data_IF_830933696263
#
_entry.id   IF_830933696263
#
_cell.length_a   1.000
_cell.length_b   1.000
_cell.length_c   1.000
_cell.angle_alpha   90.00
_cell.angle_beta   90.00
_cell.angle_gamma   90.00
#
_symmetry.space_group_name_H-M   'P 1'
#
loop_
_entity.id
_entity.type
_entity.pdbx_description
1 polymer ?
#
# COMPACT_ATOMS: atom_id res chain seq x y z
N UNK A 1 1.07 8.34 23.83
CA UNK A 1 0.55 7.79 22.51
C UNK A 1 0.13 8.96 21.47
N UNK A 2 -0.70 9.75 22.16
CA UNK A 2 -1.13 10.94 21.45
C UNK A 2 -0.26 11.75 20.09
N UNK A 3 0.97 11.79 20.82
CA UNK A 3 2.50 12.48 20.00
C UNK A 3 2.76 11.48 18.73
N UNK A 4 2.64 10.14 19.14
CA UNK A 4 2.92 8.83 18.29
C UNK A 4 1.73 8.90 16.78
N UNK A 5 0.58 8.81 17.68
CA UNK A 5 -0.58 9.14 16.20
C UNK A 5 -0.20 10.06 15.60
N UNK A 6 -0.20 11.58 16.46
CA UNK A 6 0.26 12.81 15.64
C UNK A 6 1.49 12.95 14.62
N UNK A 7 2.44 12.30 14.80
CA UNK A 7 3.54 12.15 13.71
C UNK A 7 3.66 11.13 12.90
N UNK A 8 2.81 9.99 13.37
CA UNK A 8 2.10 9.28 12.08
C UNK A 8 1.01 9.73 11.17
N UNK A 9 0.00 10.25 11.88
CA UNK A 9 -0.52 11.18 10.57
C UNK A 9 -0.03 12.16 9.87
N UNK A 10 0.89 12.49 10.14
CA UNK A 10 1.84 13.77 9.86
C UNK A 10 2.46 12.94 8.33
N UNK A 11 3.31 12.07 8.73
CA UNK A 11 4.11 10.78 8.17
C UNK A 11 3.37 10.86 6.74
N UNK A 12 1.76 10.04 7.37
CA UNK A 12 0.79 9.74 6.59
C UNK A 12 0.53 10.98 4.88
N UNK A 13 0.15 11.75 5.90
CA UNK A 13 -0.02 13.33 5.10
C UNK A 13 1.03 13.38 4.19
N UNK A 14 2.31 13.70 4.67
CA UNK A 14 3.53 13.72 3.89
C UNK A 14 3.47 13.09 2.64
N UNK A 15 4.12 11.68 2.84
CA UNK A 15 3.66 10.44 1.91
C UNK A 15 2.53 10.64 1.20
N UNK A 16 1.23 11.03 1.22
CA UNK A 16 0.03 11.23 0.44
C UNK A 16 0.26 12.27 -0.63
N UNK A 17 0.58 13.67 -0.30
CA UNK A 17 1.29 14.83 -0.83
C UNK A 17 2.42 14.34 -1.67
N UNK A 18 3.36 13.43 -1.45
CA UNK A 18 4.30 13.36 -2.60
C UNK A 18 3.89 12.59 -3.31
N UNK A 19 2.64 11.26 -3.25
CA UNK A 19 2.47 10.46 -4.29
C UNK A 19 1.48 11.50 -4.96
N UNK A 20 0.73 12.30 -4.17
CA UNK A 20 -0.05 13.22 -5.29
C UNK A 20 0.64 13.95 -6.30
N UNK A 21 1.64 14.68 -5.92
CA UNK A 21 2.29 15.54 -6.57
C UNK A 21 3.55 14.90 -7.64
N UNK A 22 3.88 13.76 -7.59
CA UNK A 22 4.95 12.68 -7.91
C UNK A 22 4.12 11.60 -8.62
N UNK A 23 4.20 11.95 -10.18
CA UNK A 23 3.55 10.86 -11.05
C UNK A 23 4.82 10.13 -10.92
N UNK A 24 4.40 8.81 -10.36
CA UNK A 24 5.44 7.54 -9.99
C UNK A 24 5.53 6.89 -11.32
N UNK A 25 5.21 6.97 -12.52
CA UNK A 25 5.12 6.98 -13.93
C UNK A 25 6.28 8.07 -14.68
N UNK A 26 6.16 9.32 -13.94
CA UNK A 26 6.79 10.29 -14.64
C UNK A 26 8.31 10.87 -14.26
N UNK A 27 8.10 10.89 -13.03
CA UNK A 27 8.93 11.35 -12.06
C UNK A 27 10.34 10.65 -11.63
N UNK A 28 11.63 11.34 -11.90
CA UNK A 28 12.79 10.85 -11.71
C UNK A 28 13.06 10.47 -10.48
N UNK A 29 13.18 11.73 -9.46
CA UNK A 29 13.07 11.77 -8.06
C UNK A 29 12.27 10.42 -7.25
N UNK A 30 11.50 9.98 -7.66
CA UNK A 30 11.05 8.80 -6.85
C UNK A 30 11.87 7.44 -6.66
N UNK A 31 12.24 7.63 -5.34
CA UNK A 31 13.54 6.38 -5.80
C UNK A 31 12.59 4.79 -6.00
N UNK A 32 13.56 4.25 -6.97
CA UNK A 32 13.36 3.02 -7.24
C UNK A 32 12.77 1.70 -5.88
N UNK A 33 12.11 0.88 -5.85
CA UNK A 33 11.35 0.14 -4.66
C UNK A 33 12.85 -0.78 -4.77
N UNK A 34 13.45 -0.66 -3.30
CA UNK A 34 15.00 -1.48 -3.54
C UNK A 34 14.88 -2.86 -3.19
N UNK A 35 13.30 -3.33 -3.22
CA UNK A 35 13.19 -4.89 -3.43
C UNK A 35 12.81 -5.37 -4.44
N UNK A 36 12.60 -4.96 -5.42
CA UNK A 36 12.45 -5.06 -6.68
C UNK A 36 14.08 -4.90 -7.50
N UNK A 37 15.13 -3.96 -6.66
CA UNK A 37 16.45 -3.93 -7.04
C UNK A 37 16.78 -5.04 -6.61
N UNK A 38 16.60 -5.59 -5.61
CA UNK A 38 17.39 -6.73 -5.31
C UNK A 38 16.72 -8.04 -5.86
N UNK A 39 15.65 -8.57 -5.85
CA UNK A 39 14.58 -9.96 -6.15
C UNK A 39 14.18 -9.84 -7.49
N UNK A 40 14.26 -8.36 -8.34
CA UNK A 40 13.07 -8.23 -9.19
C UNK A 40 11.73 -8.58 -9.29
N UNK A 41 11.13 -8.77 -8.29
CA UNK A 41 10.08 -8.88 -8.01
C UNK A 41 9.28 -8.06 -7.59
N UNK A 42 8.19 -7.63 -7.43
CA UNK A 42 7.49 -6.45 -7.63
C UNK A 42 6.16 -6.85 -6.16
N UNK A 43 6.96 -5.80 -5.05
CA UNK A 43 6.15 -5.79 -4.06
C UNK A 43 4.46 -5.37 -4.16
N UNK A 44 3.74 -6.22 -3.18
CA UNK A 44 2.49 -5.17 -3.33
C UNK A 44 2.15 -3.59 -3.31
N UNK A 45 3.48 -2.96 -2.27
CA UNK A 45 3.92 -1.93 -1.95
C UNK A 45 4.19 -0.88 -3.36
N UNK A 46 4.62 -1.82 -3.99
CA UNK A 46 5.24 -0.56 -5.45
C UNK A 46 4.33 -0.65 -6.76
N UNK A 47 3.26 -1.46 -6.46
CA UNK A 47 2.15 -0.84 -7.04
C UNK A 47 1.05 -0.24 -6.19
N UNK A 48 0.88 -0.33 -5.03
CA UNK A 48 0.60 0.90 -4.82
C UNK A 48 0.65 2.64 -4.61
N UNK A 49 1.72 2.16 -5.52
CA UNK A 49 1.87 3.56 -5.17
C UNK A 49 1.38 4.17 -6.28
N UNK A 50 1.34 4.01 -7.59
CA UNK A 50 0.93 3.88 -8.93
C UNK A 50 -0.74 4.18 -8.91
N UNK A 51 -1.05 2.90 -7.91
CA UNK A 51 -2.79 2.89 -7.77
C UNK A 51 -3.43 4.15 -6.89
N UNK A 52 -2.56 4.62 -5.77
CA UNK A 52 -3.18 5.57 -5.00
C UNK A 52 -3.07 6.88 -5.85
N UNK A 53 -2.13 6.99 -6.28
CA UNK A 53 -2.21 8.03 -7.17
C UNK A 53 -3.07 8.82 -8.06
N UNK A 54 -3.69 7.46 -8.79
CA UNK A 54 -4.85 7.67 -9.90
C UNK A 54 -5.94 7.64 -8.74
N UNK A 55 -5.75 6.75 -7.74
CA UNK A 55 -7.00 7.05 -6.95
C UNK A 55 -7.37 8.62 -6.30
N UNK A 56 -6.37 9.37 -5.88
CA UNK A 56 -6.42 10.58 -5.43
C UNK A 56 -6.85 11.73 -6.72
N UNK A 57 -6.40 11.44 -8.09
CA UNK A 57 -6.64 12.09 -8.92
C UNK A 57 -8.31 11.82 -9.71
N UNK A 58 -8.73 10.56 -8.60
CA UNK A 58 -10.12 10.03 -9.01
C UNK A 58 -10.20 8.87 -9.93
N UNK A 59 -9.76 8.39 -10.43
CA UNK A 59 -9.42 7.53 -11.43
C UNK A 59 -9.03 6.15 -10.82
N UNK A 60 -10.45 6.13 -10.41
CA UNK A 60 -10.75 4.86 -9.90
C UNK A 60 -10.65 3.35 -11.17
N UNK A 61 -10.95 3.37 -12.06
CA UNK A 61 -10.71 2.09 -13.33
C UNK A 61 -9.16 1.57 -13.10
N UNK A 62 -8.21 2.81 -13.78
CA UNK A 62 -6.75 2.78 -13.46
C UNK A 62 -6.27 2.02 -12.02
N UNK A 63 -6.80 2.93 -11.19
CA UNK A 63 -6.32 2.54 -9.60
C UNK A 63 -6.61 1.10 -9.63
N UNK A 64 -7.57 0.52 -9.80
CA UNK A 64 -7.55 -1.26 -9.59
C UNK A 64 -6.86 -1.87 -10.77
N UNK A 65 -6.41 -1.24 -12.05
CA UNK A 65 -5.55 -2.28 -12.63
C UNK A 65 -4.22 -2.07 -12.22
N UNK A 66 -3.95 -1.06 -11.58
CA UNK A 66 -2.59 -1.08 -11.25
C UNK A 66 -2.27 -1.93 -9.74
N UNK A 67 -3.65 -1.65 -8.96
CA UNK A 67 -3.42 -2.82 -7.57
C UNK A 67 -5.13 -2.87 -7.00
N UNK A 68 -5.45 -4.07 -7.65
CA UNK A 68 -6.84 -4.41 -7.06
C UNK A 68 -7.15 -4.65 -5.92
N UNK A 69 -6.02 -4.92 -4.72
CA UNK A 69 -6.11 -5.15 -3.39
C UNK A 69 -5.18 -3.34 -2.69
N UNK A 70 -5.22 -2.40 -3.11
CA UNK A 70 -5.40 -1.18 -2.76
C UNK A 70 -6.50 -1.29 -1.78
N UNK A 71 -7.62 -0.91 -2.47
CA UNK A 71 -8.46 -0.44 -1.84
C UNK A 71 -9.51 -1.22 -0.39
N UNK A 72 -9.06 -3.19 -1.09
CA UNK A 72 -9.32 -3.77 0.47
C UNK A 72 -8.53 -3.32 1.76
N UNK A 73 -7.38 -3.14 1.09
CA UNK A 73 -6.36 -3.23 2.23
C UNK A 73 -6.31 -1.86 2.64
N UNK A 74 -6.72 -0.53 2.25
CA UNK A 74 -7.46 0.96 3.34
C UNK A 74 -8.55 0.56 4.19
N UNK A 75 -9.04 -0.27 3.58
CA UNK A 75 -10.71 -0.75 4.26
C UNK A 75 -10.01 -1.34 5.56
N UNK A 76 -9.12 -2.43 5.18
CA UNK A 76 -8.71 -3.27 6.04
C UNK A 76 -7.87 -2.80 7.38
N UNK A 77 -6.98 -1.72 6.61
CA UNK A 77 -5.73 -0.86 7.76
C UNK A 77 -7.28 -0.03 8.91
N UNK A 78 -8.22 0.22 8.03
CA UNK A 78 -9.26 1.42 9.01
C UNK A 78 -9.87 0.88 9.50
N UNK A 79 -10.63 -0.69 9.51
CA UNK A 79 -10.82 -1.60 10.48
C UNK A 79 -10.24 -1.94 11.63
N UNK A 80 -8.78 -2.15 11.33
CA UNK A 80 -7.95 -2.71 12.71
C UNK A 80 -8.09 -1.27 13.63
N UNK A 81 -8.26 -0.24 13.14
CA UNK A 81 -8.27 0.60 14.29
C UNK A 81 -9.15 0.84 15.29
N UNK A 82 -10.37 0.16 15.16
CA UNK A 82 -11.78 -0.11 15.78
C UNK A 82 -11.50 -1.50 17.10
N UNK A 83 -10.69 -2.15 16.20
CA UNK A 83 -10.51 -3.34 16.99
C UNK A 83 -9.24 -3.28 18.29
N UNK A 84 -10.11 -3.01 19.80
CA UNK A 84 -9.58 -2.89 20.76
C UNK A 84 -8.81 -4.02 21.68
N UNK A 85 -9.19 -5.51 20.87
CA UNK A 85 -8.76 -6.71 21.81
C UNK A 85 -7.53 -6.75 20.72
N UNK A 86 -6.41 -7.01 21.52
CA UNK A 86 -5.29 -7.40 21.16
C UNK A 86 -5.21 -8.95 20.34
N UNK A 87 -5.43 -9.57 20.95
CA UNK A 87 -5.57 -11.35 20.46
C UNK A 87 -6.39 -11.36 19.04
N UNK A 88 -7.01 -10.15 18.93
CA UNK A 88 -8.40 -10.15 17.68
C UNK A 88 -7.21 -9.62 16.84
N UNK A 89 -6.82 -7.94 17.28
CA UNK A 89 -6.01 -6.95 16.55
C UNK A 89 -4.68 -8.01 15.65
N UNK A 90 -4.39 -8.85 16.75
CA UNK A 90 -2.70 -9.15 15.80
C UNK A 90 -3.15 -10.27 14.75
N UNK A 91 -4.44 -11.26 15.28
CA UNK A 91 -4.79 -12.38 14.06
C UNK A 91 -4.85 -11.41 12.83
N UNK A 92 -5.83 -10.42 12.91
CA UNK A 92 -6.29 -9.59 11.77
C UNK A 92 -5.72 -9.12 11.19
N UNK A 93 -4.54 -8.49 11.50
CA UNK A 93 -2.91 -8.18 11.12
C UNK A 93 -2.24 -9.14 10.72
N UNK A 94 -2.22 -10.02 11.22
CA UNK A 94 -1.09 -11.41 10.61
C UNK A 94 -2.34 -11.74 9.14
N UNK A 95 -3.59 -12.33 9.12
CA UNK A 95 -3.92 -12.50 8.11
C UNK A 95 -3.67 -12.21 7.44
N UNK A 96 -4.42 -10.48 7.14
CA UNK A 96 -4.02 -9.91 6.22
C UNK A 96 -3.13 -9.40 5.46
N UNK A 97 -1.74 -9.31 6.42
CA UNK A 97 -0.59 -9.64 5.90
C UNK A 97 0.05 -10.83 4.97
N UNK A 98 -0.43 -12.19 5.42
CA UNK A 98 -0.77 -13.10 4.83
C UNK A 98 -0.92 -12.84 3.50
N UNK A 99 -2.06 -12.64 3.73
CA UNK A 99 -3.18 -12.16 1.91
C UNK A 99 -2.14 -11.50 1.42
N UNK A 100 -1.64 -10.24 1.43
CA UNK A 100 -0.46 -9.36 1.12
C UNK A 100 0.53 -9.98 0.39
N UNK A 101 1.47 -10.82 1.04
CA UNK A 101 2.55 -11.69 1.06
C UNK A 101 1.74 -12.70 -0.36
N UNK A 102 0.78 -13.47 -0.10
CA UNK A 102 0.45 -14.67 -1.20
C UNK A 102 0.35 -14.02 -2.80
N UNK A 103 0.06 -12.46 -2.50
CA UNK A 103 -0.33 -11.76 -3.67
C UNK A 103 0.53 -11.13 -4.27
N UNK A 104 1.44 -10.95 -3.42
CA UNK A 104 2.39 -10.75 -4.11
C UNK A 104 3.51 -11.89 -4.51
N UNK A 105 3.65 -12.94 -4.07
CA UNK A 105 3.72 -14.24 -4.93
C UNK A 105 3.08 -14.23 -6.39
N UNK A 106 1.83 -14.91 -6.41
CA UNK A 106 1.20 -14.86 -6.75
C UNK A 106 1.07 -14.07 -8.40
N UNK A 107 1.31 -12.66 -8.04
CA UNK A 107 1.35 -11.80 -9.20
C UNK A 107 2.97 -11.88 -9.59
N UNK A 108 3.60 -12.10 -9.23
CA UNK A 108 5.21 -12.48 -9.77
C UNK A 108 5.05 -13.85 -10.15
N UNK A 109 4.62 -14.68 -9.74
CA UNK A 109 4.73 -16.24 -10.53
C UNK A 109 4.90 -16.00 -11.83
N UNK A 110 5.79 -16.75 -12.46
CA UNK A 110 5.82 -16.83 -14.22
C UNK A 110 4.69 -17.44 -15.43
N UNK A 111 3.91 -18.13 -14.31
CA UNK A 111 3.16 -19.27 -15.13
C UNK A 111 1.39 -18.26 -15.18
N UNK A 112 1.16 -17.05 -14.73
CA UNK A 112 0.26 -16.20 -14.81
C UNK A 112 0.11 -15.32 -16.22
#
# INVERSE_FOLDING_TARGET
>A
MKLFAFYGALLVLACGVLVYTGDPSRSSWLPECPFYKTTGWLCYGCGSTRALHALLHGHWADSLKYNILLVPTLVWLGALFFIRNRRVFNRTLLAGAGVLVVFTVVRNLPCL
#
